data_IF_968048741278
#
_entry.id   IF_968048741278
#
_cell.length_a   1.000
_cell.length_b   1.000
_cell.length_c   1.000
_cell.angle_alpha   90.00
_cell.angle_beta   90.00
_cell.angle_gamma   90.00
#
_symmetry.space_group_name_H-M   'P 1'
#
loop_
_entity.id
_entity.type
_entity.pdbx_description
1 polymer ?
#
# COMPACT_ATOMS: atom_id res chain seq x y z
N UNK A 1 29.82 37.70 13.72
CA UNK A 1 29.40 37.11 14.73
C UNK A 1 28.27 38.31 15.39
N UNK A 2 27.14 38.10 15.60
CA UNK A 2 25.90 39.05 15.36
C UNK A 2 25.45 39.17 16.80
N UNK A 3 26.18 38.30 17.80
CA UNK A 3 25.93 38.50 19.22
C UNK A 3 26.46 37.39 19.87
N UNK A 4 26.74 37.78 21.67
CA UNK A 4 28.03 37.31 21.94
C UNK A 4 27.32 37.12 23.52
N UNK A 5 26.60 35.97 24.14
CA UNK A 5 25.94 35.76 25.23
C UNK A 5 27.12 34.80 26.22
N UNK A 6 26.48 34.81 27.64
CA UNK A 6 27.53 34.07 28.55
C UNK A 6 26.50 32.97 28.80
N UNK A 7 27.08 31.75 29.06
CA UNK A 7 26.08 30.79 29.39
C UNK A 7 25.27 31.34 30.16
N UNK A 8 23.92 30.67 30.62
CA UNK A 8 22.81 31.09 31.64
C UNK A 8 22.26 32.25 31.15
N UNK A 9 22.84 33.24 30.48
CA UNK A 9 22.09 34.33 30.38
C UNK A 9 20.75 34.25 29.27
N UNK A 10 20.06 34.81 29.59
CA UNK A 10 18.66 34.99 28.83
C UNK A 10 18.96 35.19 26.99
N UNK A 11 18.88 36.05 26.53
CA UNK A 11 19.10 35.66 25.36
C UNK A 11 17.76 36.13 24.25
N UNK A 12 17.57 37.36 23.25
CA UNK A 12 16.39 37.43 22.23
C UNK A 12 17.09 36.93 20.95
N UNK A 13 16.67 36.33 20.20
CA UNK A 13 16.90 36.17 18.64
C UNK A 13 16.11 36.57 17.69
N UNK A 14 16.27 37.34 16.92
CA UNK A 14 14.96 37.60 16.03
C UNK A 14 14.77 36.76 15.23
N UNK A 15 13.35 36.46 14.87
CA UNK A 15 12.56 35.32 14.46
C UNK A 15 12.42 33.90 14.99
N UNK A 16 13.29 34.05 16.23
CA UNK A 16 13.47 32.35 16.76
C UNK A 16 12.65 32.86 18.61
N UNK A 17 12.81 34.07 19.05
CA UNK A 17 12.66 34.34 20.43
C UNK A 17 13.44 34.12 21.32
N UNK A 18 12.80 34.00 22.52
CA UNK A 18 13.77 33.82 23.80
C UNK A 18 14.51 32.58 24.17
N UNK A 19 15.71 32.80 23.83
CA UNK A 19 16.54 31.82 24.29
C UNK A 19 17.66 31.56 25.72
N UNK A 20 18.18 30.74 26.26
CA UNK A 20 19.22 30.36 27.15
C UNK A 20 20.18 29.50 26.84
N UNK A 21 21.47 29.44 26.68
CA UNK A 21 22.18 28.38 26.41
C UNK A 21 23.06 27.81 28.28
N UNK A 22 22.57 26.65 28.37
CA UNK A 22 22.95 26.42 29.65
C UNK A 22 24.58 25.61 29.61
N UNK A 23 25.07 25.16 30.33
CA UNK A 23 26.15 24.10 30.06
C UNK A 23 25.53 23.40 31.30
N UNK A 24 25.90 21.95 30.28
CA UNK A 24 25.44 20.85 30.84
C UNK A 24 25.86 20.20 30.83
N UNK A 25 27.77 20.40 30.59
CA UNK A 25 28.73 19.04 30.76
C UNK A 25 28.88 18.44 31.71
N UNK A 26 28.86 17.54 31.70
CA UNK A 26 30.08 16.31 32.54
C UNK A 26 31.60 15.69 32.25
N UNK A 27 31.66 17.20 30.89
CA UNK A 27 32.71 16.43 30.39
C UNK A 27 33.40 18.28 30.92
N UNK A 28 34.73 18.07 30.29
CA UNK A 28 35.95 19.39 30.87
C UNK A 28 35.49 20.05 29.63
N UNK A 29 35.58 21.34 30.19
CA UNK A 29 35.20 22.16 28.64
C UNK A 29 36.63 22.34 28.16
N UNK A 30 36.37 22.19 26.34
CA UNK A 30 37.70 22.22 25.99
C UNK A 30 38.20 22.80 25.46
N UNK A 31 36.83 24.46 25.56
CA UNK A 31 37.25 25.37 24.90
C UNK A 31 36.45 26.56 25.30
N UNK A 32 36.95 27.91 25.67
CA UNK A 32 36.35 29.06 26.68
C UNK A 32 35.55 29.84 25.57
N UNK A 33 35.49 29.99 24.46
CA UNK A 33 34.39 30.53 23.50
C UNK A 33 33.62 29.17 22.46
N UNK A 34 32.23 29.36 22.81
CA UNK A 34 31.44 28.43 21.35
C UNK A 34 30.85 29.67 20.73
N UNK A 35 30.64 29.20 19.03
CA UNK A 35 30.11 29.88 18.33
C UNK A 35 29.24 28.73 17.78
N UNK A 36 27.47 29.33 17.52
CA UNK A 36 27.00 28.61 17.00
C UNK A 36 26.05 29.61 15.74
N UNK A 37 25.72 28.86 14.54
CA UNK A 37 25.08 29.45 13.58
C UNK A 37 23.58 29.09 13.43
N UNK A 38 22.37 30.05 13.30
CA UNK A 38 21.34 29.80 13.28
C UNK A 38 20.35 30.09 11.87
N UNK A 39 20.27 28.70 11.01
CA UNK A 39 19.77 28.82 9.53
C UNK A 39 18.16 28.23 9.64
N UNK A 40 18.03 28.78 8.53
CA UNK A 40 16.49 28.33 8.26
C UNK A 40 16.52 26.78 7.92
N UNK A 41 14.99 25.82 8.38
CA UNK A 41 15.32 24.50 8.27
C UNK A 41 15.21 24.44 6.68
N UNK A 42 14.84 25.28 5.75
CA UNK A 42 15.21 24.06 4.56
C UNK A 42 16.53 24.88 3.79
N UNK A 43 17.24 26.22 4.39
CA UNK A 43 18.53 26.00 3.86
C UNK A 43 19.45 25.10 4.41
N UNK A 44 19.44 24.48 6.29
CA UNK A 44 19.61 23.50 6.48
C UNK A 44 19.44 21.66 5.84
N UNK A 45 18.56 21.60 5.32
CA UNK A 45 17.79 20.41 4.77
C UNK A 45 18.72 20.63 2.81
N UNK A 46 19.19 21.48 2.01
CA UNK A 46 19.62 21.75 1.03
C UNK A 46 20.93 21.44 1.28
N UNK A 47 21.73 21.96 2.30
CA UNK A 47 22.83 21.71 2.98
C UNK A 47 23.20 20.21 3.04
N UNK A 48 22.55 19.77 3.63
CA UNK A 48 22.28 18.29 4.32
C UNK A 48 22.46 17.37 3.03
N UNK A 49 21.77 18.09 1.86
CA UNK A 49 21.34 17.28 0.74
C UNK A 49 22.32 17.34 -0.47
N UNK A 50 23.27 18.51 -0.36
CA UNK A 50 24.78 18.46 -1.11
C UNK A 50 25.64 17.53 -0.56
N UNK A 51 25.80 17.32 0.50
CA UNK A 51 26.61 16.29 1.55
C UNK A 51 26.29 15.11 1.22
N UNK A 52 24.74 14.75 1.17
CA UNK A 52 24.22 13.42 0.73
C UNK A 52 24.62 12.87 -0.94
N UNK A 53 25.09 12.15 -1.32
CA UNK A 53 25.45 11.08 -2.17
C UNK A 53 24.49 9.58 -2.23
N UNK A 54 24.37 9.67 -3.23
CA UNK A 54 22.63 8.32 -3.52
C UNK A 54 23.39 7.47 -4.83
N UNK A 55 23.77 6.21 -4.38
CA UNK A 55 24.35 5.56 -5.79
C UNK A 55 23.61 4.45 -5.71
N UNK A 56 23.42 3.88 -7.64
CA UNK A 56 23.02 2.38 -7.09
C UNK A 56 23.95 2.18 -8.48
N UNK A 57 25.16 1.30 -7.83
CA UNK A 57 26.48 0.83 -7.85
C UNK A 57 25.71 -0.07 -9.62
N UNK A 58 25.32 -0.87 -9.23
CA UNK A 58 24.81 -2.14 -10.01
C UNK A 58 23.50 -1.77 -10.36
N UNK A 59 23.10 -1.87 -11.34
CA UNK A 59 21.19 -1.38 -11.75
C UNK A 59 20.66 -3.17 -11.66
N UNK A 60 21.40 -4.16 -11.77
CA UNK A 60 20.98 -5.60 -11.78
C UNK A 60 20.50 -5.99 -10.33
N UNK A 61 21.27 -5.21 -9.19
CA UNK A 61 20.86 -5.28 -7.91
C UNK A 61 20.06 -4.53 -7.11
N UNK A 62 19.99 -4.74 -6.16
CA UNK A 62 18.59 -4.09 -5.51
C UNK A 62 19.17 -3.23 -4.46
N UNK A 63 20.63 -3.02 -4.48
CA UNK A 63 21.41 -2.21 -3.30
C UNK A 63 21.87 -0.62 -3.71
N UNK A 64 21.39 -0.04 -2.80
CA UNK A 64 21.67 1.03 -2.90
C UNK A 64 23.06 1.84 -1.55
N UNK A 65 23.81 2.46 -1.89
CA UNK A 65 24.97 3.30 -1.19
C UNK A 65 24.32 4.51 -0.97
N UNK A 66 24.98 4.71 0.26
CA UNK A 66 24.84 6.05 0.98
C UNK A 66 26.00 6.81 1.51
N UNK A 67 26.53 7.48 0.60
CA UNK A 67 27.18 8.32 1.41
C UNK A 67 27.29 9.70 2.08
N UNK A 68 27.54 10.10 3.10
CA UNK A 68 27.22 11.74 3.61
C UNK A 68 28.72 12.00 4.04
N UNK A 69 29.29 13.53 3.69
CA UNK A 69 30.26 13.94 4.23
C UNK A 69 29.88 14.91 5.15
N UNK A 70 30.72 15.03 6.23
CA UNK A 70 30.87 15.88 7.64
C UNK A 70 32.31 15.71 7.91
N UNK A 71 32.29 17.02 8.13
CA UNK A 71 34.03 17.72 9.34
C UNK A 71 33.84 16.54 10.41
N UNK A 72 32.97 16.35 11.15
CA UNK A 72 32.68 15.31 12.84
C UNK A 72 32.85 14.29 12.16
N UNK A 73 33.58 13.17 12.23
CA UNK A 73 32.94 11.72 11.41
C UNK A 73 32.04 11.45 12.42
N UNK A 74 31.81 10.71 13.64
CA UNK A 74 30.68 10.57 14.47
C UNK A 74 29.16 11.40 14.09
N UNK A 75 29.10 13.08 13.63
CA UNK A 75 28.15 13.43 13.77
C UNK A 75 27.52 13.29 12.19
N UNK A 76 28.54 12.45 10.74
CA UNK A 76 27.63 12.27 10.05
C UNK A 76 27.36 10.96 9.64
N UNK A 77 28.19 9.97 10.80
CA UNK A 77 27.02 8.31 11.19
C UNK A 77 26.19 8.98 11.71
N UNK A 78 25.82 9.45 12.60
CA UNK A 78 24.67 9.82 13.42
C UNK A 78 23.26 10.46 12.50
N UNK A 79 23.53 11.19 12.25
CA UNK A 79 23.16 11.71 10.33
C UNK A 79 22.69 10.90 9.47
N UNK A 80 23.78 10.07 8.90
CA UNK A 80 22.80 9.14 8.33
C UNK A 80 22.18 8.24 8.79
N UNK A 81 22.81 7.34 10.14
CA UNK A 81 21.74 6.71 10.83
C UNK A 81 20.14 6.86 10.90
N UNK A 82 20.43 8.32 11.39
CA UNK A 82 19.35 8.84 12.08
C UNK A 82 18.11 8.96 10.37
N UNK A 83 18.58 9.12 9.35
CA UNK A 83 17.97 9.67 8.11
C UNK A 83 17.74 8.07 7.57
N UNK A 84 18.13 7.04 7.62
CA UNK A 84 17.96 5.48 7.45
C UNK A 84 16.92 5.23 8.21
N UNK A 85 17.11 5.32 9.80
CA UNK A 85 15.90 4.78 10.41
C UNK A 85 14.54 5.90 10.40
N UNK A 86 14.90 6.87 9.75
CA UNK A 86 13.05 7.21 9.75
C UNK A 86 12.94 7.08 8.38
N UNK A 87 13.73 7.07 7.37
CA UNK A 87 13.29 6.49 6.39
C UNK A 87 13.08 4.84 6.14
N UNK A 88 13.24 3.98 6.76
CA UNK A 88 12.30 2.92 7.12
C UNK A 88 11.49 2.85 7.82
N UNK A 89 11.08 3.80 8.47
CA UNK A 89 9.78 3.97 9.63
C UNK A 89 8.84 4.53 8.39
N UNK A 90 9.13 5.57 7.99
CA UNK A 90 8.26 6.28 7.18
C UNK A 90 7.29 5.23 6.11
N UNK A 91 8.66 4.62 5.43
CA UNK A 91 8.09 3.26 5.07
C UNK A 91 7.02 2.42 5.25
N UNK A 92 7.57 1.74 6.38
CA UNK A 92 6.66 0.66 7.61
C UNK A 92 5.12 1.39 7.32
N UNK A 93 4.98 2.82 7.98
CA UNK A 93 4.23 3.31 8.51
C UNK A 93 3.25 3.20 6.99
N UNK A 94 3.55 3.79 5.69
CA UNK A 94 3.09 3.43 4.34
C UNK A 94 2.36 2.58 4.10
N UNK A 95 3.15 1.50 4.06
CA UNK A 95 2.69 -0.30 4.17
C UNK A 95 1.62 -0.61 5.06
N UNK A 96 2.03 -0.20 6.16
CA UNK A 96 0.94 -0.33 7.62
C UNK A 96 -0.68 0.36 6.78
N UNK A 97 -0.75 1.61 6.54
CA UNK A 97 -2.23 2.31 5.79
C UNK A 97 -2.45 1.52 4.96
N UNK A 98 -1.95 1.52 4.31
CA UNK A 98 -2.19 0.34 2.49
C UNK A 98 -3.36 -0.80 3.19
N UNK A 99 -2.51 -1.85 4.07
CA UNK A 99 -2.47 -2.96 4.79
C UNK A 99 -3.99 -2.74 5.55
N UNK A 100 -4.45 -1.30 6.40
CA UNK A 100 -5.01 -1.06 7.44
C UNK A 100 -6.20 -0.96 6.76
N UNK A 101 -6.24 -0.30 5.70
CA UNK A 101 -7.53 0.15 4.26
C UNK A 101 -8.11 -1.15 3.96
N UNK A 102 -6.73 -1.95 3.61
CA UNK A 102 -6.92 -3.51 2.64
C UNK A 102 -7.77 -3.93 3.86
N UNK A 103 -7.91 -4.47 5.09
CA UNK A 103 -8.43 -5.13 6.00
C UNK A 103 -9.62 -4.81 6.10
N UNK A 104 -9.87 -3.46 6.25
CA UNK A 104 -10.92 -2.56 6.62
C UNK A 104 -11.71 -2.91 5.38
N UNK A 105 -11.06 -2.52 4.13
CA UNK A 105 -12.42 -3.02 2.73
C UNK A 105 -12.44 -4.38 2.45
N UNK A 106 -12.05 -5.52 3.27
CA UNK A 106 -12.07 -6.92 2.92
C UNK A 106 -13.41 -7.10 4.00
N UNK A 107 -12.79 -6.79 5.43
CA UNK A 107 -13.51 -7.13 6.75
C UNK A 107 -15.05 -6.57 6.10
N UNK A 108 -15.58 -5.55 5.35
CA UNK A 108 -16.62 -4.82 5.00
C UNK A 108 -17.26 -5.56 3.89
N UNK A 109 -16.81 -5.83 3.26
CA UNK A 109 -17.53 -7.10 1.91
C UNK A 109 -17.44 -8.07 2.63
N UNK A 110 -16.83 -9.24 3.32
CA UNK A 110 -17.08 -10.18 4.01
C UNK A 110 -18.13 -10.31 5.15
N UNK A 111 -18.34 -9.20 5.96
CA UNK A 111 -19.37 -8.84 6.12
C UNK A 111 -20.89 -9.10 5.75
N UNK A 112 -20.94 -8.51 4.39
CA UNK A 112 -21.98 -8.29 3.21
C UNK A 112 -22.20 -9.97 2.63
N UNK A 113 -21.24 -10.28 2.15
CA UNK A 113 -21.09 -11.79 1.52
C UNK A 113 -21.19 -12.74 2.92
N UNK A 114 -21.42 -12.78 4.22
CA UNK A 114 -21.48 -13.31 5.10
C UNK A 114 -23.25 -13.66 5.40
N UNK A 115 -23.68 -12.29 5.01
CA UNK A 115 -24.93 -12.07 5.29
C UNK A 115 -25.45 -12.85 4.12
N UNK A 116 -25.19 -12.82 2.93
CA UNK A 116 -25.72 -13.02 1.89
C UNK A 116 -25.72 -15.10 1.67
N UNK A 117 -24.63 -15.49 2.57
CA UNK A 117 -24.20 -17.04 2.19
C UNK A 117 -25.81 -17.42 3.39
N UNK A 118 -25.93 -16.57 4.65
CA UNK A 118 -26.60 -17.29 5.70
C UNK A 118 -27.76 -17.20 5.30
N UNK A 119 -28.32 -16.08 4.57
CA UNK A 119 -29.57 -16.03 3.69
C UNK A 119 -29.89 -17.44 3.00
N UNK A 120 -28.81 -17.51 1.85
CA UNK A 120 -28.53 -18.56 0.88
C UNK A 120 -29.01 -19.99 1.47
N UNK A 121 -28.05 -20.30 2.83
CA UNK A 121 -27.64 -21.24 3.03
C UNK A 121 -29.81 -21.75 3.49
N UNK A 122 -30.06 -20.64 4.23
CA UNK A 122 -31.51 -20.74 4.81
C UNK A 122 -32.72 -21.32 3.55
N UNK A 123 -32.53 -20.47 2.56
CA UNK A 123 -33.23 -20.85 1.23
C UNK A 123 -33.08 -21.86 0.81
N UNK A 124 -31.95 -22.42 0.74
CA UNK A 124 -31.31 -23.95 -0.18
C UNK A 124 -32.43 -24.91 1.35
N UNK A 125 -31.65 -24.86 2.35
CA UNK A 125 -32.83 -25.58 3.88
C UNK A 125 -34.23 -25.63 3.42
N UNK A 126 -35.18 -24.38 3.35
CA UNK A 126 -36.00 -24.09 2.99
C UNK A 126 -36.67 -25.05 1.52
N UNK A 127 -35.87 -24.88 0.35
CA UNK A 127 -36.26 -25.73 -0.88
C UNK A 127 -35.90 -27.14 -0.67
N UNK A 128 -34.86 -27.51 0.21
CA UNK A 128 -34.92 -28.64 0.14
C UNK A 128 -36.03 -29.77 1.43
N UNK A 129 -36.82 -28.59 2.21
CA UNK A 129 -37.60 -29.57 3.07
C UNK A 129 -38.90 -29.10 2.15
N UNK A 130 -39.05 -27.98 1.15
CA UNK A 130 -40.51 -28.09 1.38
C UNK A 130 -40.82 -28.51 -0.28
N UNK A 131 -39.71 -29.44 -1.10
CA UNK A 131 -39.70 -30.06 -2.32
C UNK A 131 -39.15 -31.75 -1.23
N UNK A 132 -39.10 -32.12 -0.39
CA UNK A 132 -38.86 -33.47 -0.12
C UNK A 132 -37.48 -34.06 -0.60
N UNK A 133 -36.94 -32.82 -0.79
CA UNK A 133 -35.53 -33.22 -1.73
C UNK A 133 -34.42 -34.35 -1.33
N UNK A 134 -34.36 -35.57 -0.55
CA UNK A 134 -33.56 -36.12 0.25
C UNK A 134 -32.49 -36.85 -0.81
N UNK A 135 -32.49 -37.21 -1.67
CA UNK A 135 -31.73 -38.02 -2.84
C UNK A 135 -31.58 -37.31 -4.36
N UNK A 136 -31.09 -37.04 -4.87
CA UNK A 136 -31.01 -36.51 -6.07
C UNK A 136 -30.87 -37.34 -7.61
N UNK A 137 -31.66 -37.47 -8.31
CA UNK A 137 -31.64 -38.22 -9.64
C UNK A 137 -29.50 -38.50 -10.21
N UNK A 138 -30.02 -39.90 -10.84
CA UNK A 138 -28.57 -40.00 -11.43
C UNK A 138 -27.96 -39.26 -12.54
N UNK A 139 -29.05 -38.71 -13.30
CA UNK A 139 -29.69 -37.71 -14.42
C UNK A 139 -28.64 -36.29 -13.64
N UNK A 140 -29.44 -35.61 -12.73
CA UNK A 140 -28.77 -34.85 -11.52
C UNK A 140 -27.20 -34.86 -11.02
N UNK A 141 -27.01 -35.99 -10.95
CA UNK A 141 -25.69 -36.29 -10.15
C UNK A 141 -24.58 -36.18 -11.52
N UNK A 142 -24.99 -36.97 -13.05
CA UNK A 142 -24.52 -36.48 -14.22
C UNK A 142 -24.10 -34.93 -14.66
N UNK A 143 -25.05 -34.68 -14.14
CA UNK A 143 -25.43 -32.81 -14.81
C UNK A 143 -24.28 -32.24 -13.87
N UNK A 144 -24.27 -32.49 -12.45
CA UNK A 144 -23.31 -32.10 -11.50
C UNK A 144 -22.23 -32.53 -12.00
N UNK A 145 -21.51 -33.10 -12.33
CA UNK A 145 -20.19 -34.02 -12.97
C UNK A 145 -19.45 -33.29 -14.39
N UNK A 146 -20.97 -33.27 -15.51
CA UNK A 146 -20.48 -32.45 -16.74
C UNK A 146 -20.29 -30.95 -16.66
N UNK A 147 -20.88 -30.21 -15.44
CA UNK A 147 -21.05 -28.72 -15.47
C UNK A 147 -19.84 -28.72 -14.52
N UNK A 148 -19.31 -29.25 -13.43
CA UNK A 148 -18.20 -28.72 -12.39
C UNK A 148 -16.87 -27.94 -13.01
N UNK A 149 -16.73 -28.25 -14.00
CA UNK A 149 -15.45 -27.75 -14.54
C UNK A 149 -15.92 -26.19 -14.96
N UNK A 150 -17.02 -25.93 -15.09
CA UNK A 150 -17.80 -24.28 -15.93
C UNK A 150 -17.75 -23.90 -14.88
N UNK A 151 -18.71 -24.72 -13.46
CA UNK A 151 -19.27 -23.81 -12.32
C UNK A 151 -17.61 -23.45 -11.64
N UNK A 152 -16.87 -24.32 -11.28
CA UNK A 152 -15.39 -23.78 -10.75
C UNK A 152 -14.84 -22.62 -11.81
N UNK A 153 -14.91 -22.55 -13.55
CA UNK A 153 -14.21 -21.29 -13.85
C UNK A 153 -15.28 -19.82 -14.02
N UNK A 154 -16.66 -20.12 -13.70
CA UNK A 154 -17.79 -19.15 -13.18
C UNK A 154 -17.21 -18.72 -11.77
N UNK A 155 -17.17 -19.62 -10.51
CA UNK A 155 -16.89 -18.83 -9.76
C UNK A 155 -15.22 -17.94 -9.45
N UNK A 156 -14.14 -18.55 -10.06
CA UNK A 156 -13.15 -17.57 -10.41
C UNK A 156 -13.42 -15.85 -10.86
N UNK A 157 -14.51 -16.18 -12.19
CA UNK A 157 -14.81 -15.01 -12.75
C UNK A 157 -15.71 -14.18 -12.20
N UNK A 158 -16.59 -14.58 -11.53
CA UNK A 158 -17.66 -14.03 -10.31
C UNK A 158 -16.76 -13.35 -9.33
N UNK A 159 -15.97 -14.05 -8.67
CA UNK A 159 -15.08 -13.56 -7.60
C UNK A 159 -14.45 -12.38 -8.02
N UNK A 160 -13.67 -12.13 -9.54
CA UNK A 160 -12.98 -10.86 -9.71
C UNK A 160 -14.11 -9.83 -10.54
N UNK A 161 -15.47 -10.16 -10.57
CA UNK A 161 -16.49 -9.26 -11.07
C UNK A 161 -16.96 -8.77 -9.55
N UNK A 162 -17.02 -9.23 -8.38
CA UNK A 162 -17.19 -8.95 -7.43
C UNK A 162 -16.54 -8.18 -6.46
N UNK A 163 -15.07 -8.35 -6.91
CA UNK A 163 -14.01 -7.42 -6.06
C UNK A 163 -14.35 -6.25 -7.26
N UNK A 164 -14.09 -6.34 -8.25
CA UNK A 164 -14.06 -4.83 -9.32
C UNK A 164 -15.32 -3.89 -8.77
N UNK A 165 -16.32 -4.39 -8.43
CA UNK A 165 -17.67 -3.84 -8.24
C UNK A 165 -17.78 -3.32 -7.02
N UNK A 166 -17.28 -4.06 -6.08
CA UNK A 166 -16.45 -3.00 -4.77
C UNK A 166 -15.72 -2.44 -5.02
N UNK A 167 -14.25 -2.44 -5.51
CA UNK A 167 -13.65 -1.46 -5.79
C UNK A 167 -13.75 0.21 -6.21
N UNK A 168 -15.38 -0.39 -7.61
CA UNK A 168 -15.69 0.64 -8.14
C UNK A 168 -17.05 1.67 -6.99
N UNK A 169 -17.14 0.97 -6.23
CA UNK A 169 -18.37 1.52 -5.43
C UNK A 169 -17.63 1.89 -3.80
N UNK A 170 -16.14 1.52 -3.76
CA UNK A 170 -15.37 2.24 -2.49
C UNK A 170 -14.92 3.55 -3.03
N UNK A 171 -14.72 3.51 -4.68
CA UNK A 171 -14.07 4.76 -5.42
C UNK A 171 -15.11 5.74 -5.34
N UNK A 172 -16.43 5.50 -5.48
CA UNK A 172 -16.90 6.37 -6.21
C UNK A 172 -17.65 7.02 -4.75
N UNK A 173 -17.21 7.03 -3.57
CA UNK A 173 -17.50 7.52 -2.30
C UNK A 173 -16.56 8.80 -2.51
N UNK A 174 -17.30 10.03 -3.24
CA UNK A 174 -16.52 11.29 -3.61
C UNK A 174 -16.69 12.13 -2.63
N UNK A 175 -17.48 12.15 -1.21
CA UNK A 175 -17.00 12.98 -0.43
C UNK A 175 -15.99 12.53 0.83
N UNK A 176 -15.44 11.19 0.39
CA UNK A 176 -14.47 10.74 1.71
C UNK A 176 -12.85 10.71 1.09
N UNK A 177 -13.02 10.24 -0.34
CA UNK A 177 -12.22 8.85 -0.98
C UNK A 177 -10.65 10.12 -1.59
N UNK A 178 -9.81 10.23 -0.44
CA UNK A 178 -8.57 10.51 -0.31
C UNK A 178 -7.87 9.38 0.28
N UNK A 179 -8.34 8.14 0.29
CA UNK A 179 -8.17 7.33 1.00
C UNK A 179 -7.16 6.14 -0.13
N UNK A 180 -6.06 5.63 0.53
CA UNK A 180 -5.45 4.02 -0.48
C UNK A 180 -6.09 3.26 -0.76
N UNK A 181 -5.76 2.55 -1.66
CA UNK A 181 -6.82 1.30 -2.02
C UNK A 181 -5.94 0.19 -1.75
N UNK A 182 -6.27 -1.03 -1.78
CA UNK A 182 -5.92 -2.42 -1.93
C UNK A 182 -5.28 -2.43 -3.36
N UNK A 183 -4.24 -2.88 -3.64
CA UNK A 183 -3.10 -2.91 -4.60
C UNK A 183 -3.13 -4.48 -5.00
N UNK A 184 -3.81 -5.20 -4.26
CA UNK A 184 -3.55 -6.96 -4.82
C UNK A 184 -4.50 -7.62 -4.56
N UNK A 185 -6.28 -7.09 -5.01
CA UNK A 185 -7.38 -7.86 -4.42
C UNK A 185 -7.34 -8.60 -6.14
N UNK A 186 -6.83 -7.73 -7.72
CA UNK A 186 -7.01 -8.65 -8.88
C UNK A 186 -5.78 -8.96 -9.05
N UNK A 187 -5.61 -10.38 -9.24
CA UNK A 187 -4.51 -10.87 -9.77
C UNK A 187 -4.48 -10.94 -11.01
N UNK A 188 -2.64 -10.73 -11.41
CA UNK A 188 -2.47 -10.87 -13.02
C UNK A 188 -3.34 -9.64 -13.56
N UNK A 189 -3.82 -8.62 -13.32
CA UNK A 189 -3.71 -7.27 -13.81
C UNK A 189 -2.50 -6.30 -13.48
N UNK A 190 -1.70 -6.46 -14.00
CA UNK A 190 -0.34 -5.27 -13.99
C UNK A 190 -0.51 -3.85 -14.22
N UNK A 191 -1.68 -3.48 -15.07
CA UNK A 191 -2.36 -2.14 -15.75
C UNK A 191 -2.65 -1.48 -14.32
N UNK A 192 -4.10 -2.32 -14.14
CA UNK A 192 -4.59 -1.80 -12.70
C UNK A 192 -3.68 -1.74 -11.88
N UNK A 193 -2.65 -2.62 -11.21
CA UNK A 193 -2.10 -2.96 -10.26
C UNK A 193 -0.80 -1.69 -10.46
N UNK A 194 -0.36 -1.42 -11.23
CA UNK A 194 0.88 0.19 -11.37
C UNK A 194 -0.40 0.97 -11.42
N UNK A 195 -1.54 1.20 -11.54
CA UNK A 195 -2.35 2.66 -11.63
C UNK A 195 -2.99 2.89 -10.15
N UNK A 196 -3.18 1.80 -9.20
CA UNK A 196 -3.35 1.94 -7.84
C UNK A 196 -2.32 1.81 -7.32
N UNK A 197 -0.88 1.66 -7.34
CA UNK A 197 0.38 2.02 -6.58
C UNK A 197 0.58 3.39 -6.78
N UNK A 198 0.36 4.06 -8.08
CA UNK A 198 0.62 5.73 -7.94
C UNK A 198 -0.35 6.22 -7.78
N UNK A 199 -1.51 5.80 -7.21
CA UNK A 199 -2.49 6.58 -6.83
C UNK A 199 -2.47 6.73 -5.57
N UNK A 200 -2.19 4.99 -4.55
CA UNK A 200 -1.41 5.23 -3.37
C UNK A 200 -0.27 5.96 -2.73
N UNK A 201 0.46 5.84 -3.63
CA UNK A 201 1.76 6.79 -3.54
C UNK A 201 0.99 8.80 -3.66
N UNK A 202 0.58 8.75 -4.54
CA UNK A 202 -0.14 10.63 -4.50
C UNK A 202 -0.74 10.81 -3.18
N UNK A 203 -1.51 9.52 -2.78
CA UNK A 203 -2.15 10.03 -1.62
C UNK A 203 -1.53 10.01 -0.55
N UNK A 204 0.07 8.92 -0.09
CA UNK A 204 0.40 8.95 0.96
C UNK A 204 1.20 10.10 1.04
N UNK A 205 1.75 10.92 0.02
CA UNK A 205 2.12 12.03 -0.08
C UNK A 205 1.24 13.34 0.17
N UNK A 206 0.47 12.99 -0.33
CA UNK A 206 -0.50 14.41 -0.01
C UNK A 206 -0.85 14.48 1.68
N UNK A 207 -0.64 13.48 2.00
CA UNK A 207 -1.09 13.16 3.81
C UNK A 207 -0.04 13.58 4.38
N UNK A 208 1.45 13.18 4.00
CA UNK A 208 2.66 13.75 4.38
C UNK A 208 2.59 15.01 4.40
N UNK A 209 2.45 15.92 3.52
CA UNK A 209 2.13 17.61 2.98
C UNK A 209 1.36 18.12 4.11
N UNK A 210 0.43 17.47 4.45
CA UNK A 210 -0.76 18.01 5.08
C UNK A 210 -0.65 18.56 6.53
N UNK A 211 0.25 17.78 7.19
CA UNK A 211 1.40 17.70 8.47
C UNK A 211 1.64 19.32 8.31
N UNK A 212 2.06 20.06 7.58
CA UNK A 212 2.91 21.40 7.61
C UNK A 212 2.00 22.34 7.15
N UNK A 213 1.20 21.92 5.88
CA UNK A 213 0.22 23.00 4.99
C UNK A 213 -1.35 22.60 5.15
N UNK A 214 -2.08 23.55 5.03
CA UNK A 214 -3.49 23.57 5.12
C UNK A 214 -3.77 23.34 3.66
N UNK A 215 -4.63 22.44 3.31
CA UNK A 215 -5.58 22.45 2.41
C UNK A 215 -5.77 23.46 1.35
N UNK A 216 -5.76 24.55 1.48
CA UNK A 216 -5.71 26.01 0.18
C UNK A 216 -4.18 25.86 -0.36
N UNK A 217 -3.09 25.36 0.16
CA UNK A 217 -1.97 25.42 -0.65
C UNK A 217 -1.90 24.70 -1.71
N UNK A 218 -1.40 25.67 -2.97
CA UNK A 218 -1.16 25.21 -4.18
C UNK A 218 -0.66 23.58 -4.62
N UNK A 219 0.42 23.72 -3.74
CA UNK A 219 0.68 22.49 -3.89
C UNK A 219 0.21 20.77 -3.47
N UNK A 220 -0.98 21.23 -2.84
CA UNK A 220 -2.01 20.19 -2.07
C UNK A 220 -3.44 20.61 -3.37
N UNK A 221 -4.01 21.85 -4.14
CA UNK A 221 -4.51 21.79 -4.65
C UNK A 221 -3.92 20.67 -6.25
N UNK A 222 -2.76 20.97 -6.27
CA UNK A 222 -1.86 20.17 -7.27
C UNK A 222 -2.02 18.79 -7.38
N UNK A 223 -1.59 18.34 -5.53
CA UNK A 223 -1.96 16.72 -5.75
C UNK A 223 -3.04 16.54 -5.93
N UNK A 224 -4.17 16.67 -5.68
CA UNK A 224 -5.70 17.07 -5.68
C UNK A 224 -6.12 16.30 -6.84
N UNK A 225 -5.55 17.35 -7.72
CA UNK A 225 -5.97 17.18 -9.47
C UNK A 225 -5.12 15.86 -9.52
N UNK A 226 -4.11 15.26 -9.66
CA UNK A 226 -3.18 14.09 -9.83
C UNK A 226 -3.83 12.99 -9.12
N UNK A 227 -4.64 12.92 -7.88
CA UNK A 227 -4.75 11.80 -7.38
C UNK A 227 -6.63 11.85 -8.25
N UNK A 228 -7.39 13.00 -8.98
CA UNK A 228 -8.57 12.86 -9.77
C UNK A 228 -8.55 11.99 -10.58
N UNK A 229 -7.32 12.54 -11.07
CA UNK A 229 -7.32 12.14 -12.39
C UNK A 229 -6.59 10.39 -12.47
N UNK A 230 -5.86 10.06 -11.34
CA UNK A 230 -5.20 8.90 -11.43
C UNK A 230 -6.39 7.64 -11.25
N UNK A 231 -7.32 8.66 -10.28
CA UNK A 231 -9.01 7.98 -10.01
C UNK A 231 -9.64 7.56 -11.43
N UNK A 232 -10.08 8.64 -12.65
CA UNK A 232 -10.98 8.14 -13.35
C UNK A 232 -9.69 6.88 -14.20
N UNK A 233 -8.71 7.39 -13.98
CA UNK A 233 -7.83 6.26 -14.91
C UNK A 233 -8.12 4.97 -14.25
N UNK A 234 -8.28 4.61 -12.93
CA UNK A 234 -8.30 3.51 -12.32
C UNK A 234 -10.16 3.13 -12.69
N UNK A 235 -10.66 3.70 -12.29
CA UNK A 235 -12.20 3.53 -13.06
C UNK A 235 -12.79 3.03 -14.38
N UNK A 236 -11.64 3.74 -15.46
CA UNK A 236 -12.06 3.52 -16.95
C UNK A 236 -11.09 2.16 -16.53
N UNK A 237 -10.24 1.78 -16.23
CA UNK A 237 -9.53 0.51 -16.31
C UNK A 237 -10.26 -0.98 -15.59
N UNK A 238 -10.84 -0.20 -14.61
CA UNK A 238 -11.85 -1.23 -13.71
C UNK A 238 -12.95 -1.35 -15.08
N UNK A 239 -13.67 -0.43 -15.10
CA UNK A 239 -14.76 -0.74 -16.16
C UNK A 239 -14.23 -1.55 -17.45
N UNK A 240 -13.42 -1.45 -18.49
CA UNK A 240 -12.53 -2.65 -19.05
C UNK A 240 -12.38 -3.65 -18.53
N UNK A 241 -12.15 -3.49 -18.07
CA UNK A 241 -11.53 -5.47 -17.05
C UNK A 241 -13.07 -5.68 -16.90
N UNK A 242 -13.92 -5.16 -16.28
CA UNK A 242 -15.66 -5.74 -16.02
C UNK A 242 -16.23 -6.05 -17.68
N UNK A 243 -15.72 -5.60 -18.24
CA UNK A 243 -16.53 -5.81 -19.75
C UNK A 243 -16.14 -6.96 -20.34
N UNK A 244 -14.78 -7.43 -20.15
CA UNK A 244 -13.96 -8.14 -20.67
C UNK A 244 -14.28 -9.73 -20.35
N UNK A 245 -14.84 -9.27 -18.32
CA UNK A 245 -14.59 -10.42 -17.39
C UNK A 245 -16.66 -10.59 -17.86
N UNK A 246 -17.48 -9.95 -18.13
CA UNK A 246 -18.53 -10.15 -18.06
C UNK A 246 -19.03 -10.92 -19.66
N UNK A 247 -18.04 -10.76 -20.43
CA UNK A 247 -18.35 -11.43 -22.05
C UNK A 247 -17.59 -12.95 -21.37
N UNK A 248 -16.65 -13.00 -20.67
CA UNK A 248 -16.31 -14.51 -20.58
C UNK A 248 -17.13 -15.32 -19.73
N UNK A 249 -18.09 -14.65 -18.29
CA UNK A 249 -19.24 -15.12 -17.48
C UNK A 249 -19.96 -15.49 -18.67
N UNK A 250 -20.60 -14.64 -19.03
CA UNK A 250 -21.81 -14.99 -20.30
C UNK A 250 -21.64 -16.23 -21.17
N UNK A 251 -20.15 -16.34 -21.53
CA UNK A 251 -19.83 -17.05 -22.68
C UNK A 251 -19.69 -18.52 -21.81
N UNK A 252 -19.52 -18.70 -20.50
CA UNK A 252 -18.94 -19.81 -19.70
C UNK A 252 -20.55 -20.24 -19.16
N UNK A 253 -21.23 -19.12 -18.82
CA UNK A 253 -22.94 -19.29 -18.56
C UNK A 253 -23.90 -20.20 -19.79
N UNK A 254 -23.23 -19.68 -21.42
CA UNK A 254 -23.75 -20.39 -22.32
C UNK A 254 -23.17 -22.04 -22.73
N UNK A 255 -21.72 -22.14 -22.53
CA UNK A 255 -21.45 -23.47 -22.02
C UNK A 255 -22.37 -24.33 -21.45
N UNK A 256 -22.37 -24.11 -19.86
CA UNK A 256 -23.38 -24.55 -18.71
C UNK A 256 -24.43 -25.14 -19.50
N UNK A 257 -25.09 -23.97 -20.00
CA UNK A 257 -26.58 -24.14 -20.45
C UNK A 257 -26.25 -25.74 -21.80
N UNK A 258 -25.73 -25.21 -22.52
CA UNK A 258 -25.35 -26.29 -23.74
C UNK A 258 -25.52 -27.57 -22.79
N UNK A 259 -24.58 -27.96 -21.98
CA UNK A 259 -24.36 -28.96 -20.92
C UNK A 259 -25.61 -29.60 -20.55
N UNK A 260 -26.30 -28.69 -20.07
CA UNK A 260 -27.71 -28.59 -19.38
C UNK A 260 -28.42 -29.52 -20.44
N UNK A 261 -28.52 -28.54 -21.62
CA UNK A 261 -29.00 -29.58 -22.40
C UNK A 261 -28.80 -30.99 -23.43
N UNK A 262 -27.65 -31.24 -22.94
CA UNK A 262 -27.41 -32.16 -23.13
C UNK A 262 -27.46 -33.58 -22.59
N UNK A 263 -28.13 -33.84 -21.30
CA UNK A 263 -28.49 -34.30 -20.01
C UNK A 263 -30.22 -34.17 -20.13
N UNK A 264 -31.02 -35.46 -20.62
CA UNK A 264 -32.27 -35.53 -20.17
C UNK A 264 -32.71 -35.27 -19.20
N UNK A 265 -34.07 -34.99 -19.66
CA UNK A 265 -35.17 -33.66 -18.25
C UNK A 265 -34.56 -34.08 -17.17
N UNK A 266 -33.89 -33.42 -16.81
CA UNK A 266 -33.40 -32.94 -14.67
C UNK A 266 -34.90 -32.52 -14.07
N UNK A 267 -35.52 -33.01 -13.23
CA UNK A 267 -36.84 -32.41 -12.98
C UNK A 267 -36.76 -30.68 -12.61
N UNK A 268 -37.39 -30.13 -12.51
CA UNK A 268 -37.26 -29.35 -12.57
C UNK A 268 -36.86 -28.11 -11.21
N UNK A 269 -37.75 -28.95 -10.19
CA UNK A 269 -36.66 -28.94 -8.75
C UNK A 269 -35.66 -29.26 -8.35
N UNK A 270 -34.96 -30.11 -8.95
CA UNK A 270 -33.34 -30.73 -9.08
C UNK A 270 -32.60 -29.64 -9.88
N UNK A 271 -33.34 -28.97 -10.89
CA UNK A 271 -32.64 -27.49 -11.61
C UNK A 271 -32.41 -26.45 -10.81
N UNK A 272 -34.05 -26.32 -10.10
CA UNK A 272 -33.67 -24.92 -9.58
C UNK A 272 -32.55 -25.48 -8.14
N UNK A 273 -32.58 -26.46 -7.81
CA UNK A 273 -31.75 -26.72 -6.28
C UNK A 273 -30.59 -26.46 -6.97
N UNK A 274 -29.98 -27.23 -8.14
CA UNK A 274 -28.64 -26.74 -9.16
C UNK A 274 -28.18 -25.44 -8.67
N UNK A 275 -29.40 -24.32 -9.40
CA UNK A 275 -28.82 -23.19 -9.60
C UNK A 275 -28.15 -22.83 -8.12
N UNK A 276 -29.48 -22.57 -6.62
CA UNK A 276 -29.30 -22.05 -5.61
C UNK A 276 -27.55 -22.57 -4.92
N UNK A 277 -27.85 -24.27 -5.15
CA UNK A 277 -25.92 -24.57 -5.13
C UNK A 277 -25.04 -24.33 -5.84
N UNK A 278 -25.03 -23.83 -6.96
CA UNK A 278 -23.94 -22.93 -8.11
C UNK A 278 -23.43 -21.47 -7.35
N UNK A 279 -24.73 -20.91 -6.98
CA UNK A 279 -25.05 -19.44 -6.19
C UNK A 279 -24.15 -19.63 -5.29
N UNK A 280 -24.57 -20.27 -4.23
CA UNK A 280 -23.37 -20.90 -2.79
C UNK A 280 -22.10 -21.15 -3.01
N UNK A 281 -21.62 -22.35 -3.77
CA UNK A 281 -20.35 -22.11 -4.28
C UNK A 281 -19.52 -21.18 -4.76
N UNK A 282 -20.20 -20.18 -5.71
CA UNK A 282 -19.38 -18.87 -6.31
C UNK A 282 -19.43 -17.72 -4.68
N UNK A 283 -20.33 -17.79 -4.62
CA UNK A 283 -20.07 -16.94 -2.80
C UNK A 283 -19.05 -17.58 -1.48
N UNK A 284 -19.34 -18.63 -1.44
CA UNK A 284 -18.38 -19.33 -0.81
C UNK A 284 -16.74 -19.37 -1.31
N UNK A 285 -16.68 -19.61 -2.30
CA UNK A 285 -15.54 -19.39 -3.12
C UNK A 285 -14.97 -17.80 -2.86
N UNK A 286 -15.60 -16.73 -3.05
CA UNK A 286 -15.45 -15.65 -3.02
C UNK A 286 -15.24 -15.22 -1.48
N UNK A 287 -16.19 -15.42 -0.06
CA UNK A 287 -15.79 -15.22 1.16
C UNK A 287 -14.39 -16.04 1.33
N UNK A 288 -14.13 -17.27 0.54
CA UNK A 288 -12.77 -17.82 1.05
C UNK A 288 -11.66 -16.76 0.37
N UNK A 289 -11.65 -16.79 -0.85
CA UNK A 289 -10.71 -15.54 -1.40
C UNK A 289 -10.69 -14.49 -0.62
N UNK A 290 -11.66 -13.68 0.02
CA UNK A 290 -11.61 -12.81 0.60
C UNK A 290 -10.99 -12.41 2.28
N UNK A 291 -11.38 -13.90 2.37
CA UNK A 291 -10.82 -14.30 3.92
C UNK A 291 -9.10 -14.72 4.18
N UNK A 292 -8.83 -15.58 2.78
CA UNK A 292 -7.32 -15.70 2.69
C UNK A 292 -6.62 -13.92 2.29
N UNK A 293 -7.04 -13.53 1.41
CA UNK A 293 -6.30 -12.39 1.07
C UNK A 293 -6.37 -11.15 2.56
N UNK A 294 -7.51 -10.89 3.45
CA UNK A 294 -7.60 -10.37 5.02
C UNK A 294 -6.20 -11.14 5.55
N UNK A 295 -6.06 -12.20 5.71
CA UNK A 295 -5.49 -12.82 6.82
C UNK A 295 -3.15 -12.47 5.79
N UNK A 296 -3.46 -13.01 4.30
CA UNK A 296 -2.20 -12.76 4.42
C UNK A 296 -1.42 -11.06 3.99
N UNK A 297 -3.29 -10.09 3.91
CA UNK A 297 -2.81 -8.93 4.32
C UNK A 297 -2.37 -8.56 6.12
N UNK A 298 -2.99 -8.83 7.31
CA UNK A 298 -3.12 -9.02 7.79
C UNK A 298 -1.38 -9.41 8.65
N UNK A 299 -1.02 -11.00 8.23
CA UNK A 299 0.15 -11.21 8.63
C UNK A 299 1.62 -10.37 7.73
N UNK A 300 1.14 -9.57 6.57
CA UNK A 300 1.97 -8.93 6.02
C UNK A 300 2.19 -7.86 7.11
N UNK A 301 1.39 -7.31 7.16
CA UNK A 301 1.51 -6.27 8.40
C UNK A 301 2.28 -6.51 9.60
N UNK A 302 1.76 -7.68 10.49
CA UNK A 302 2.66 -8.00 11.43
C UNK A 302 3.84 -8.39 11.19
N UNK A 303 4.36 -8.39 10.38
CA UNK A 303 5.43 -9.70 10.12
C UNK A 303 6.46 -7.91 10.19
N UNK A 304 5.97 -6.53 10.04
CA UNK A 304 6.80 -5.58 9.68
C UNK A 304 8.32 -5.24 8.76
N UNK A 305 8.38 -6.37 7.71
CA UNK A 305 9.59 -6.28 7.31
C UNK A 305 9.08 -5.03 6.29
N UNK A 306 10.14 -4.14 6.58
CA UNK A 306 10.64 -2.87 5.65
C UNK A 306 10.92 -3.59 4.22
N UNK A 307 10.47 -3.04 3.45
CA UNK A 307 10.88 -3.24 1.62
C UNK A 307 12.55 -3.11 1.52
N UNK A 308 12.66 -2.09 2.57
CA UNK A 308 14.90 -2.00 2.89
C UNK A 308 14.95 -2.07 4.38
N UNK A 309 16.60 -3.07 3.89
CA UNK A 309 17.14 -3.49 5.50
C UNK A 309 18.37 -3.43 5.09
N UNK A 310 18.69 -2.43 6.03
CA UNK A 310 20.37 -1.83 6.24
C UNK A 310 21.38 -2.90 6.45
N UNK A 311 22.06 -3.05 5.57
CA UNK A 311 23.27 -4.28 5.34
C UNK A 311 24.79 -4.17 5.97
N UNK A 312 24.96 -2.49 5.53
CA UNK A 312 25.74 -2.15 6.69
C UNK A 312 25.85 -0.63 7.05
N UNK A 313 25.85 -0.93 8.83
CA UNK A 313 25.83 0.28 9.24
C UNK A 313 26.61 1.75 8.89
N UNK A 314 25.67 2.52 9.17
CA UNK A 314 26.59 3.64 8.62
C UNK A 314 27.99 3.81 9.46
N UNK A 315 29.11 4.30 8.65
CA UNK A 315 30.37 3.72 9.50
C UNK A 315 31.24 4.84 8.77
N UNK A 316 32.16 5.87 9.18
CA UNK A 316 33.43 6.61 8.69
C UNK A 316 33.98 6.21 8.44
N UNK A 317 34.43 6.59 7.41
CA UNK A 317 36.41 6.14 6.89
C UNK A 317 37.33 6.32 7.81
N UNK A 318 38.72 5.72 7.81
CA UNK A 318 39.64 5.82 8.77
C UNK A 318 40.38 7.17 8.69
N UNK A 319 40.40 7.32 7.09
CA UNK A 319 41.12 8.41 6.45
C UNK A 319 39.97 9.64 6.39
N UNK A 320 40.18 10.90 6.27
CA UNK A 320 39.37 11.90 5.73
C UNK A 320 39.48 12.09 4.26
N UNK A 321 38.30 11.87 3.79
CA UNK A 321 38.11 12.32 2.24
C UNK A 321 38.41 13.32 1.36
N UNK A 322 38.84 14.61 2.50
CA UNK A 322 39.18 15.65 1.81
C UNK A 322 40.29 16.38 2.99
N UNK A 323 40.86 17.39 2.91
CA UNK A 323 41.54 17.49 1.45
C UNK A 323 42.79 16.33 1.36
N UNK A 324 42.97 16.10 -0.19
CA UNK A 324 43.67 14.91 -0.43
C UNK A 324 45.22 15.50 -0.40
N UNK A 325 45.80 15.01 0.59
CA UNK A 325 46.88 15.33 0.90
C UNK A 325 48.11 15.73 0.13
N UNK A 326 47.89 14.48 -1.20
CA UNK A 326 48.59 14.23 -1.86
C UNK A 326 49.00 15.52 -3.30
N UNK A 327 47.34 15.81 -3.41
CA UNK A 327 46.61 16.63 -4.69
C UNK A 327 47.24 17.85 -4.22
N UNK A 328 47.22 18.08 -3.02
CA UNK A 328 47.34 19.62 -2.33
C UNK A 328 48.94 19.83 -2.42
N UNK A 329 49.86 18.78 -1.95
CA UNK A 329 51.04 18.93 -2.37
C UNK A 329 51.87 18.67 -3.61
N UNK A 330 51.16 18.60 -5.00
CA UNK A 330 51.25 18.47 -5.80
C UNK A 330 51.07 19.97 -6.57
N UNK A 331 49.98 20.32 -6.12
CA UNK A 331 49.68 22.03 -6.58
C UNK A 331 50.52 23.14 -6.11
N UNK A 332 51.06 22.51 -4.99
CA UNK A 332 52.00 23.52 -3.58
C UNK A 332 53.35 23.50 -4.32
N UNK A 333 53.58 23.03 -5.00
CA UNK A 333 55.20 22.45 -5.84
C UNK A 333 54.88 23.65 -7.38
#
# INVERSE_FOLDING_TARGET
VDTVVRFDQPFDLPHVGKLSISDVSEIKNIYEEYSFEITSVDTRVAELMEDLTVEVKNKLITIIDLTFKHPIPKKGEDILSKLIEKYVQGNLKDKNEVADSTVKFIQNRLAYIGSELGDLEGNIQGFKQKNNLADMTEQSKLLVQTTSQYVSELAKVETQISVIKSLQEYLDDDVKNKRVLPSSLIPADLVFNGAVQKYNELTLERARRLIGVTEANPSIVLIDKEIDNSRADIESNLGTTLDALTITRNRINSQIKQAESQVREVPEIERSYLNLARQQQIKQELYIFLMQKSEETAISKTSNIANSKTIDPPKSEVKPFSPKKTMVYLLGL
#
